data_IF_671610056086
#
_entry.id   IF_671610056086
#
_cell.length_a   1.000
_cell.length_b   1.000
_cell.length_c   1.000
_cell.angle_alpha   90.00
_cell.angle_beta   90.00
_cell.angle_gamma   90.00
#
_symmetry.space_group_name_H-M   'P 1'
#
loop_
_entity.id
_entity.type
_entity.pdbx_description
1 polymer ?
#
# COMPACT_ATOMS: atom_id res chain seq x y z
N UNK A 1 28.19 -16.78 2.52
CA UNK A 1 28.44 -15.93 2.93
C UNK A 1 27.40 -15.59 4.29
N UNK A 2 27.58 -14.80 5.58
CA UNK A 2 26.93 -15.38 6.59
C UNK A 2 25.87 -14.10 6.52
N UNK A 3 24.58 -14.23 6.97
CA UNK A 3 23.37 -13.58 7.33
C UNK A 3 23.98 -12.42 8.17
N UNK A 4 23.71 -11.14 7.62
CA UNK A 4 24.10 -10.41 8.72
C UNK A 4 22.63 -10.08 9.64
N UNK A 5 22.41 -10.69 11.18
CA UNK A 5 21.54 -10.83 12.13
C UNK A 5 21.33 -9.63 12.81
N UNK A 6 22.70 -8.84 12.72
CA UNK A 6 22.62 -7.56 12.96
C UNK A 6 21.78 -6.49 12.18
N UNK A 7 21.56 -6.56 10.99
CA UNK A 7 20.34 -6.24 10.58
C UNK A 7 18.96 -5.92 11.21
N UNK A 8 18.75 -6.70 11.89
CA UNK A 8 17.33 -6.97 12.55
C UNK A 8 17.23 -5.08 13.51
N UNK A 9 16.23 -4.68 12.76
CA UNK A 9 15.83 -3.12 14.03
C UNK A 9 16.47 -2.28 13.71
N UNK A 10 17.76 -2.36 13.19
CA UNK A 10 18.35 -1.12 12.33
C UNK A 10 16.93 -0.39 11.42
N UNK A 11 16.63 0.90 11.53
CA UNK A 11 16.48 1.72 10.61
C UNK A 11 17.06 2.40 9.58
N UNK A 12 16.20 2.18 8.22
CA UNK A 12 16.65 2.62 6.94
C UNK A 12 16.32 3.76 6.55
N UNK A 13 16.53 4.28 5.34
CA UNK A 13 16.01 6.13 5.56
C UNK A 13 15.96 6.80 6.25
N UNK A 14 15.08 8.25 6.19
CA UNK A 14 14.37 8.31 5.24
C UNK A 14 14.30 8.58 4.26
N UNK A 15 13.38 8.13 2.66
CA UNK A 15 13.65 7.92 1.46
C UNK A 15 12.12 9.15 1.16
N UNK A 16 12.59 9.84 0.12
CA UNK A 16 11.18 10.92 0.11
C UNK A 16 11.31 10.74 -1.13
N UNK A 17 9.93 10.79 -2.25
CA UNK A 17 9.97 10.80 -3.12
C UNK A 17 7.91 11.29 -3.73
N UNK A 18 8.72 12.21 -4.81
CA UNK A 18 7.36 13.03 -5.14
C UNK A 18 6.48 12.60 -5.59
N UNK A 19 5.38 12.34 -6.07
CA UNK A 19 3.98 11.62 -7.14
C UNK A 19 3.26 12.72 -7.45
N UNK A 20 2.67 12.69 -8.44
CA UNK A 20 1.04 13.58 -8.98
C UNK A 20 0.31 12.48 -9.67
N UNK A 21 -0.53 13.17 -10.12
CA UNK A 21 -2.21 12.01 -10.36
C UNK A 21 -1.81 11.48 -11.80
N UNK A 22 -0.49 12.08 -12.50
CA UNK A 22 -0.42 11.26 -13.86
C UNK A 22 0.87 9.73 -13.25
N UNK A 23 1.49 9.91 -12.26
CA UNK A 23 2.04 8.85 -11.91
C UNK A 23 0.76 7.51 -11.05
N UNK A 24 -0.28 8.23 -10.45
CA UNK A 24 -1.20 7.56 -10.57
C UNK A 24 -2.34 6.76 -11.66
N UNK A 25 -2.36 7.20 -12.27
CA UNK A 25 -3.05 7.10 -13.41
C UNK A 25 -1.92 6.41 -14.26
N UNK A 26 -0.26 6.61 -14.58
CA UNK A 26 0.00 5.54 -15.30
C UNK A 26 0.36 4.25 -13.95
N UNK A 27 0.71 4.07 -13.10
CA UNK A 27 0.42 2.77 -12.41
C UNK A 27 -0.60 1.92 -12.70
N UNK A 28 -2.28 2.71 -12.21
CA UNK A 28 -3.17 2.38 -12.84
C UNK A 28 -3.29 1.86 -14.32
N UNK A 29 -2.91 2.12 -15.25
CA UNK A 29 -2.76 1.60 -16.56
C UNK A 29 -1.77 0.53 -16.50
N UNK A 30 -0.70 0.32 -15.69
CA UNK A 30 0.47 -0.26 -15.56
C UNK A 30 -0.41 -1.55 -14.66
N UNK A 31 -1.36 -1.49 -14.10
CA UNK A 31 -2.15 -2.73 -13.60
C UNK A 31 -3.08 -2.99 -14.41
N UNK A 32 -3.53 -2.73 -15.41
CA UNK A 32 -4.57 -2.93 -16.42
C UNK A 32 -5.86 -2.66 -16.47
N UNK A 33 -5.90 -1.09 -15.54
CA UNK A 33 -6.98 -0.24 -15.71
C UNK A 33 -7.21 0.02 -16.63
N UNK A 34 -8.87 0.68 -17.38
CA UNK A 34 -8.58 1.25 -18.33
C UNK A 34 -10.38 1.89 -18.36
N UNK A 35 -11.17 1.71 -19.88
CA UNK A 35 -12.16 2.52 -19.92
C UNK A 35 -13.64 1.85 -19.30
N UNK A 36 -13.55 0.78 -18.21
CA UNK A 36 -14.41 0.20 -17.43
C UNK A 36 -13.93 0.72 -16.11
N UNK A 37 -13.32 1.21 -15.80
CA UNK A 37 -12.73 1.98 -14.77
C UNK A 37 -12.10 3.68 -14.85
N UNK A 38 -13.13 4.07 -14.94
CA UNK A 38 -12.18 5.79 -15.50
C UNK A 38 -12.48 6.42 -14.42
N UNK A 39 -12.84 6.11 -13.08
CA UNK A 39 -11.88 6.29 -11.82
C UNK A 39 -10.52 6.42 -11.77
N UNK A 40 -9.93 5.91 -12.50
CA UNK A 40 -8.35 5.26 -12.01
C UNK A 40 -7.37 6.11 -12.94
N UNK A 41 -8.40 6.66 -14.38
CA UNK A 41 -7.72 6.75 -15.56
C UNK A 41 -8.12 8.41 -16.06
N UNK A 42 -9.21 9.05 -15.09
CA UNK A 42 -9.93 9.88 -15.49
C UNK A 42 -9.10 11.21 -14.40
N UNK A 43 -8.70 12.39 -14.51
CA UNK A 43 -8.56 13.19 -13.71
C UNK A 43 -9.51 14.05 -12.77
N UNK A 44 -10.65 13.96 -13.69
CA UNK A 44 -11.46 14.99 -12.96
C UNK A 44 -12.29 13.90 -11.64
N UNK A 45 -12.44 13.03 -11.76
CA UNK A 45 -12.82 11.77 -10.35
C UNK A 45 -11.75 11.08 -10.07
N UNK A 46 -10.98 11.00 -9.98
CA UNK A 46 -9.18 9.91 -10.03
C UNK A 46 -9.57 10.12 -8.29
N UNK A 47 -9.36 8.23 -8.45
CA UNK A 47 -9.49 7.68 -7.31
C UNK A 47 -7.77 7.20 -7.15
N UNK A 48 -6.61 7.19 -6.09
CA UNK A 48 -5.84 6.08 -6.08
C UNK A 48 -6.02 4.41 -6.04
N UNK A 49 -5.61 3.48 -6.88
CA UNK A 49 -5.85 2.05 -6.53
C UNK A 49 -4.84 2.12 -5.34
N UNK A 50 -5.34 1.07 -4.14
CA UNK A 50 -4.58 1.11 -2.81
C UNK A 50 -3.27 0.25 -3.26
N UNK A 51 -2.85 -0.50 -4.06
CA UNK A 51 -2.02 -1.37 -4.33
C UNK A 51 -0.58 -0.09 -5.19
N UNK A 52 -1.25 0.61 -5.44
CA UNK A 52 0.05 1.76 -5.48
C UNK A 52 1.39 2.23 -4.36
N UNK A 53 0.51 1.60 -3.20
CA UNK A 53 1.39 1.51 -2.22
C UNK A 53 2.74 0.71 -1.77
N UNK A 54 2.73 -0.14 -2.91
CA UNK A 54 3.57 -1.06 -2.89
C UNK A 54 4.76 -0.38 -3.85
N UNK A 55 4.57 0.52 -4.56
CA UNK A 55 5.82 1.43 -5.37
C UNK A 55 6.63 1.90 -4.08
N UNK A 56 6.41 2.77 -2.93
CA UNK A 56 7.24 2.76 -1.75
C UNK A 56 8.11 1.82 -1.02
N UNK A 57 7.89 0.39 -1.90
CA UNK A 57 8.89 -0.72 -1.48
C UNK A 57 10.01 -0.64 -2.22
N UNK A 58 10.38 0.14 -3.85
CA UNK A 58 11.33 -0.46 -4.39
C UNK A 58 12.54 0.44 -4.56
N UNK A 59 12.55 1.28 -3.63
CA UNK A 59 13.82 2.05 -3.24
C UNK A 59 14.34 1.12 -1.78
N UNK A 60 13.78 0.20 -1.48
CA UNK A 60 14.23 -0.36 -0.17
C UNK A 60 14.54 -1.83 -0.23
N UNK A 61 14.21 -2.29 -1.53
CA UNK A 61 14.55 -3.87 -2.25
C UNK A 61 15.89 -4.21 -1.86
N UNK A 62 16.97 -2.88 -2.37
CA UNK A 62 18.28 -3.29 -2.32
C UNK A 62 18.65 -2.69 -1.27
N UNK A 63 18.20 -2.28 -0.79
CA UNK A 63 18.83 -2.03 0.90
C UNK A 63 18.32 -3.19 2.10
N UNK A 64 17.42 -3.48 1.78
CA UNK A 64 17.06 -4.90 2.64
C UNK A 64 18.69 -6.02 2.16
N UNK A 65 18.56 -6.16 0.65
CA UNK A 65 19.61 -6.97 0.38
C UNK A 65 21.48 -6.65 0.69
N UNK A 66 21.60 -5.15 1.14
CA UNK A 66 22.76 -4.53 1.36
C UNK A 66 23.23 -4.87 2.45
N UNK A 67 22.20 -4.32 3.29
CA UNK A 67 22.15 -4.73 4.85
C UNK A 67 22.12 -5.99 5.59
N UNK A 68 21.23 -6.83 5.18
CA UNK A 68 21.30 -8.62 5.57
C UNK A 68 22.57 -9.41 4.67
N UNK A 69 22.83 -9.01 3.41
CA UNK A 69 24.10 -9.66 3.04
C UNK A 69 23.46 -11.33 2.17
N UNK A 70 22.40 -10.75 1.97
CA UNK A 70 21.77 -12.34 1.32
C UNK A 70 22.11 -12.45 0.50
N UNK A 71 22.12 -13.55 -0.32
CA UNK A 71 22.31 -14.40 -1.93
C UNK A 71 22.01 -13.95 -2.85
N UNK A 72 22.07 -12.86 -3.37
CA UNK A 72 21.17 -12.22 -5.02
C UNK A 72 20.99 -13.15 -5.54
N UNK A 73 22.08 -14.27 -5.61
CA UNK A 73 21.66 -15.22 -6.72
C UNK A 73 20.25 -15.98 -6.17
N UNK A 74 20.04 -16.21 -4.57
CA UNK A 74 18.80 -16.74 -4.58
C UNK A 74 17.84 -16.21 -4.37
N UNK A 75 17.37 -14.77 -4.39
CA UNK A 75 16.60 -14.37 -3.79
C UNK A 75 15.18 -13.93 -4.43
N UNK A 76 13.86 -14.36 -3.96
CA UNK A 76 12.81 -14.32 -4.54
C UNK A 76 11.93 -13.32 -3.57
N UNK A 77 11.02 -12.28 -4.23
CA UNK A 77 9.87 -11.52 -3.98
C UNK A 77 9.02 -12.64 -2.62
N UNK A 78 8.63 -13.08 -1.94
CA UNK A 78 7.77 -14.27 -1.49
C UNK A 78 6.68 -14.17 -1.23
N UNK A 79 6.39 -12.91 -0.19
CA UNK A 79 4.87 -12.45 0.14
C UNK A 79 5.04 -10.98 0.39
N UNK A 80 3.81 -10.46 0.33
CA UNK A 80 3.82 -8.82 0.14
C UNK A 80 2.50 -8.58 1.07
N UNK A 81 2.34 -7.74 1.76
CA UNK A 81 1.47 -7.75 2.97
C UNK A 81 1.48 -5.36 3.09
N UNK A 82 0.25 -5.20 2.74
CA UNK A 82 -0.34 -4.09 2.43
C UNK A 82 -1.17 -3.53 3.46
N UNK A 83 -0.88 -2.94 4.76
CA UNK A 83 -1.77 -2.40 5.66
C UNK A 83 -2.38 -1.05 5.50
N UNK A 84 -3.44 -0.35 5.16
CA UNK A 84 -4.13 0.83 4.78
C UNK A 84 -4.42 1.71 6.13
N UNK A 85 -3.60 2.72 6.25
CA UNK A 85 -4.11 3.83 7.29
C UNK A 85 -4.99 4.78 7.13
N UNK A 86 -4.62 5.29 6.03
CA UNK A 86 -5.49 6.19 5.43
C UNK A 86 -5.13 6.06 4.10
N UNK A 87 -6.28 6.65 3.31
CA UNK A 87 -6.26 6.75 1.72
C UNK A 87 -5.17 7.39 0.83
N UNK A 88 -4.59 7.00 0.03
CA UNK A 88 -3.93 8.15 -0.92
C UNK A 88 -4.34 9.26 -2.07
N UNK A 89 -3.63 10.41 -1.38
CA UNK A 89 -3.94 11.60 -2.04
C UNK A 89 -3.67 11.36 -3.49
N UNK A 90 -5.23 10.84 -4.61
CA UNK A 90 -5.30 11.03 -5.84
C UNK A 90 -4.04 12.35 -6.63
N UNK A 91 -4.01 13.47 -5.80
CA UNK A 91 -3.57 14.58 -6.69
C UNK A 91 -1.92 14.56 -7.13
N UNK A 92 -1.44 13.84 -5.83
CA UNK A 92 -0.18 14.05 -5.64
C UNK A 92 0.74 14.17 -4.00
N UNK A 93 1.54 14.53 -3.92
CA UNK A 93 2.56 15.21 -2.70
C UNK A 93 3.61 14.32 -2.65
N UNK A 94 4.41 14.71 -1.48
CA UNK A 94 5.47 14.17 -1.01
C UNK A 94 5.22 13.16 -0.49
N UNK A 95 5.80 11.86 -0.81
CA UNK A 95 5.89 10.91 0.15
C UNK A 95 7.34 10.26 1.17
N UNK A 96 7.16 10.37 2.27
CA UNK A 96 8.40 10.06 3.04
C UNK A 96 8.52 8.23 3.64
N UNK A 97 9.09 7.70 3.56
CA UNK A 97 9.20 6.19 4.00
C UNK A 97 10.36 5.92 4.39
N UNK A 98 10.10 4.99 5.49
CA UNK A 98 11.35 4.70 6.94
C UNK A 98 11.21 3.17 6.73
N UNK A 99 12.31 2.51 6.81
CA UNK A 99 11.94 1.14 7.08
C UNK A 99 12.89 0.48 7.78
N UNK A 100 13.01 -1.01 8.39
CA UNK A 100 13.59 -1.43 8.27
C UNK A 100 13.30 -3.31 8.33
N UNK A 101 14.60 -3.99 8.63
CA UNK A 101 14.57 -5.37 8.83
C UNK A 101 13.95 -5.98 10.20
N UNK A 102 12.07 -7.00 10.44
CA UNK A 102 12.00 -6.70 11.21
C UNK A 102 12.24 -8.51 11.63
N UNK A 103 12.42 -9.11 10.99
CA UNK A 103 12.78 -10.57 11.47
C UNK A 103 13.92 -11.03 10.27
N UNK A 104 14.76 -12.10 10.73
CA UNK A 104 15.55 -12.25 9.87
C UNK A 104 15.22 -14.91 10.36
N UNK A 105 14.42 -15.42 9.49
CA UNK A 105 14.29 -16.56 9.72
C UNK A 105 14.94 -17.47 9.07
N UNK A 106 15.45 -18.59 9.63
CA UNK A 106 16.22 -19.87 9.16
C UNK A 106 15.11 -21.41 8.79
N UNK A 107 15.36 -21.54 7.62
CA UNK A 107 14.49 -22.67 6.90
C UNK A 107 15.06 -23.81 7.19
N UNK A 108 16.36 -23.81 7.55
CA UNK A 108 17.17 -25.14 7.60
C UNK A 108 18.38 -24.85 6.29
N UNK A 109 18.99 -26.10 6.29
CA UNK A 109 20.49 -25.90 5.06
C UNK A 109 19.16 -26.65 4.24
N UNK A 110 19.80 -25.72 2.87
CA UNK A 110 19.11 -25.83 1.28
C UNK A 110 18.04 -25.50 1.66
N UNK A 111 17.18 -25.22 2.76
CA UNK A 111 15.95 -24.64 2.46
C UNK A 111 15.42 -23.35 2.28
N UNK A 112 16.60 -22.22 2.87
CA UNK A 112 16.95 -20.86 2.76
C UNK A 112 16.77 -19.95 4.05
N UNK A 113 16.09 -18.51 3.48
CA UNK A 113 15.95 -17.70 4.69
C UNK A 113 14.88 -17.02 4.12
N UNK A 114 14.35 -16.56 5.46
CA UNK A 114 13.20 -15.51 5.30
C UNK A 114 13.81 -14.23 5.68
N UNK A 115 13.91 -13.24 4.65
CA UNK A 115 14.02 -11.95 5.41
C UNK A 115 12.67 -10.78 5.63
N UNK A 116 12.41 -10.31 6.59
CA UNK A 116 11.34 -9.84 6.62
C UNK A 116 11.38 -8.29 6.92
N UNK A 117 11.16 -7.58 6.07
CA UNK A 117 11.26 -5.53 5.81
C UNK A 117 9.98 -5.37 5.81
N UNK A 118 10.11 -4.16 6.61
CA UNK A 118 8.62 -3.21 6.89
C UNK A 118 9.06 -1.94 6.54
N UNK A 119 8.05 -1.23 5.65
CA UNK A 119 8.08 0.10 5.40
C UNK A 119 7.03 1.17 5.63
N UNK A 120 7.16 2.17 6.69
CA UNK A 120 6.24 2.78 6.97
C UNK A 120 6.22 4.57 6.04
N UNK A 121 4.67 4.52 5.31
CA UNK A 121 4.96 5.37 4.80
C UNK A 121 4.21 6.68 5.06
N UNK A 122 4.63 7.84 4.97
CA UNK A 122 3.60 8.83 5.50
C UNK A 122 3.42 10.43 4.40
N UNK A 123 2.28 10.82 4.54
CA UNK A 123 2.10 12.15 3.19
C UNK A 123 3.06 13.63 4.06
N UNK A 124 3.16 14.27 3.15
CA UNK A 124 3.99 15.42 3.41
C UNK A 124 2.75 16.65 4.98
N UNK A 125 1.71 15.89 4.73
CA UNK A 125 0.62 16.63 5.63
C UNK A 125 1.01 15.88 7.15
N UNK A 126 1.81 14.96 7.51
CA UNK A 126 2.25 13.99 8.56
C UNK A 126 1.26 12.94 8.83
N UNK A 127 0.30 12.73 7.75
CA UNK A 127 -0.31 11.26 8.33
C UNK A 127 0.24 10.07 7.77
N UNK A 128 0.23 8.76 8.38
CA UNK A 128 0.48 7.82 7.82
C UNK A 128 -0.55 7.06 7.13
N UNK A 129 0.19 6.86 5.49
CA UNK A 129 -0.74 5.89 4.78
C UNK A 129 -1.01 4.80 4.77
N UNK A 130 0.06 4.66 4.94
CA UNK A 130 0.39 2.60 4.98
C UNK A 130 1.82 2.16 5.12
N UNK A 131 1.60 0.80 5.72
CA UNK A 131 2.65 -0.05 5.46
C UNK A 131 2.84 -1.19 4.56
N UNK A 132 4.25 -1.17 4.23
CA UNK A 132 4.39 -2.29 3.50
C UNK A 132 5.21 -3.43 4.22
N UNK A 133 4.84 -4.78 4.13
CA UNK A 133 5.65 -5.72 4.72
C UNK A 133 5.91 -6.92 3.30
N UNK A 134 7.05 -6.61 3.40
CA UNK A 134 8.12 -7.32 1.85
C UNK A 134 8.62 -8.68 2.75
N UNK A 135 8.04 -10.18 2.55
CA UNK A 135 9.18 -11.46 2.91
C UNK A 135 10.18 -11.99 1.61
N UNK A 136 10.89 -11.14 1.57
CA UNK A 136 12.51 -12.04 0.84
C UNK A 136 12.56 -13.49 1.00
N UNK A 137 12.26 -14.07 0.09
CA UNK A 137 12.84 -15.61 0.11
C UNK A 137 14.27 -16.21 -0.34
N UNK A 138 15.28 -15.74 0.82
CA UNK A 138 16.33 -16.19 0.09
C UNK A 138 17.16 -17.90 0.47
N UNK A 139 16.93 -18.48 -1.23
CA UNK A 139 16.93 -19.83 -0.76
C UNK A 139 18.21 -20.55 -1.03
N UNK A 140 18.98 -19.56 -1.29
CA UNK A 140 20.64 -20.45 -0.79
C UNK A 140 21.50 -19.51 0.86
N UNK A 141 20.44 -19.75 1.33
CA UNK A 141 21.00 -18.61 2.91
C UNK A 141 20.42 -18.98 4.05
N UNK A 142 20.13 -20.01 3.78
CA UNK A 142 19.61 -21.52 5.01
C UNK A 142 20.64 -22.10 6.15
N UNK A 143 20.58 -23.05 7.23
CA UNK A 143 21.31 -23.75 7.83
C UNK A 143 22.17 -22.68 8.87
N UNK A 144 21.76 -21.55 8.83
CA UNK A 144 23.03 -20.35 9.44
C UNK A 144 22.38 -20.61 11.56
N UNK A 145 21.55 -21.28 11.99
CA UNK A 145 21.21 -21.55 13.61
C UNK A 145 20.07 -20.67 13.85
N UNK A 146 19.18 -19.56 13.25
CA UNK A 146 18.71 -18.71 13.57
C UNK A 146 16.74 -19.53 13.73
N UNK A 147 16.18 -18.20 14.52
CA UNK A 147 14.79 -18.51 14.59
C UNK A 147 14.05 -19.20 13.40
N UNK A 148 13.38 -20.35 13.56
CA UNK A 148 12.56 -21.10 12.79
C UNK A 148 11.43 -20.10 12.16
N UNK A 149 10.91 -19.73 10.97
CA UNK A 149 9.69 -19.15 10.87
C UNK A 149 8.72 -19.63 11.16
N UNK A 150 7.38 -18.68 11.92
CA UNK A 150 6.28 -19.06 12.29
C UNK A 150 5.28 -19.91 11.68
N UNK A 151 5.28 -21.37 11.68
CA UNK A 151 3.88 -21.97 11.10
C UNK A 151 2.65 -21.31 10.77
N UNK A 152 2.38 -21.18 9.48
CA UNK A 152 1.43 -20.70 9.16
C UNK A 152 0.49 -21.67 8.09
N UNK A 153 -1.09 -21.79 8.66
CA UNK A 153 -2.17 -22.85 8.06
C UNK A 153 -2.75 -21.74 7.09
N UNK A 154 -3.10 -21.84 5.65
CA UNK A 154 -4.12 -21.54 5.02
C UNK A 154 -4.70 -22.08 4.26
N UNK A 155 -5.55 -22.22 4.37
CA UNK A 155 -6.75 -23.11 3.49
C UNK A 155 -7.86 -21.97 2.90
N UNK A 156 -8.26 -22.43 1.51
CA UNK A 156 -9.78 -22.06 1.09
C UNK A 156 -10.52 -22.57 1.51
N UNK A 157 -11.77 -22.06 1.57
CA UNK A 157 -13.29 -22.55 1.79
C UNK A 157 -13.52 -24.30 0.84
N UNK A 158 -13.58 -25.39 1.35
CA UNK A 158 -14.09 -26.27 0.16
C UNK A 158 -15.32 -26.23 -0.68
N UNK A 159 -15.62 -25.59 -1.69
CA UNK A 159 -16.31 -24.45 -2.40
C UNK A 159 -15.87 -23.92 -3.47
N UNK A 160 -17.02 -23.54 -4.86
CA UNK A 160 -16.78 -22.98 -5.77
C UNK A 160 -16.31 -21.66 -4.89
N UNK A 161 -15.48 -20.67 -5.82
CA UNK A 161 -15.40 -18.97 -5.50
C UNK A 161 -17.15 -18.36 -5.49
N UNK A 162 -16.77 -17.49 -4.75
CA UNK A 162 -18.01 -16.42 -5.37
C UNK A 162 -17.84 -15.82 -6.17
N UNK A 163 -16.69 -15.35 -6.23
CA UNK A 163 -16.48 -14.18 -7.54
C UNK A 163 -15.10 -14.92 -8.52
N UNK A 164 -15.23 -14.65 -10.06
CA UNK A 164 -14.05 -14.97 -10.96
C UNK A 164 -13.83 -13.69 -11.72
N UNK A 165 -12.53 -12.74 -11.80
CA UNK A 165 -12.90 -11.82 -12.69
C UNK A 165 -11.78 -11.87 -13.48
N UNK A 166 -11.76 -12.51 -14.66
CA UNK A 166 -10.82 -12.83 -15.87
C UNK A 166 -9.99 -11.47 -16.11
N UNK A 167 -8.79 -11.63 -16.44
CA UNK A 167 -8.10 -10.20 -17.14
C UNK A 167 -6.90 -10.83 -18.07
N UNK A 168 -6.63 -10.40 -18.91
CA UNK A 168 -5.56 -10.48 -20.12
C UNK A 168 -4.23 -9.25 -19.83
N UNK A 169 -3.76 -9.42 -18.96
CA UNK A 169 -2.09 -8.58 -19.22
C UNK A 169 -1.80 -8.53 -21.04
N UNK A 170 -1.55 -7.09 -21.16
CA UNK A 170 -1.25 -7.33 -22.34
C UNK A 170 0.64 -7.91 -22.38
N UNK A 171 0.77 -8.09 -23.72
CA UNK A 171 2.20 -9.04 -23.91
C UNK A 171 3.14 -7.74 -23.81
N UNK A 172 2.54 -6.15 -24.07
CA UNK A 172 4.30 -5.17 -23.48
C UNK A 172 3.92 -4.36 -21.80
N UNK A 173 3.00 -5.56 -20.96
CA UNK A 173 2.94 -5.05 -19.73
C UNK A 173 3.88 -4.67 -19.06
N UNK A 174 4.64 -5.46 -18.69
CA UNK A 174 6.06 -4.73 -18.24
C UNK A 174 6.81 -3.77 -18.21
N UNK A 175 6.87 -3.57 -19.67
CA UNK A 175 7.44 -2.08 -19.99
C UNK A 175 6.65 -0.81 -19.69
N UNK A 176 5.21 -0.80 -19.33
CA UNK A 176 4.21 0.35 -18.57
C UNK A 176 4.65 0.73 -17.77
N UNK A 177 4.46 -1.10 -16.50
CA UNK A 177 4.51 -1.01 -15.40
C UNK A 177 5.66 -0.72 -14.43
N UNK A 178 6.90 -0.93 -15.35
CA UNK A 178 8.36 -0.93 -14.72
C UNK A 178 8.22 0.38 -14.56
N UNK A 179 7.73 1.45 -15.19
CA UNK A 179 7.58 2.62 -14.91
C UNK A 179 6.84 3.33 -13.93
N UNK A 180 6.55 2.69 -13.05
CA UNK A 180 6.14 2.80 -11.59
C UNK A 180 7.01 2.67 -10.59
N UNK A 181 8.19 2.38 -11.03
CA UNK A 181 9.56 2.42 -9.87
C UNK A 181 10.06 1.15 -10.40
N UNK A 182 9.83 -0.28 -10.71
CA UNK A 182 10.82 -1.06 -10.71
C UNK A 182 11.07 -1.64 -11.89
N UNK A 183 12.17 -1.00 -11.78
CA UNK A 183 13.14 -0.75 -13.20
C UNK A 183 14.20 -2.37 -13.78
N UNK A 184 13.80 -3.15 -12.74
CA UNK A 184 14.31 -4.32 -12.84
C UNK A 184 14.87 -5.13 -13.92
N UNK A 185 15.93 -5.38 -14.53
CA UNK A 185 16.17 -6.39 -15.91
C UNK A 185 15.39 -7.36 -16.03
N UNK A 186 15.19 -8.21 -15.38
CA UNK A 186 14.39 -9.91 -15.24
C UNK A 186 13.14 -9.02 -16.48
N UNK A 187 12.22 -8.09 -16.05
CA UNK A 187 11.00 -7.89 -16.51
C UNK A 187 11.09 -7.00 -17.87
N UNK A 188 12.58 -6.85 -18.37
CA UNK A 188 12.28 -5.87 -19.79
C UNK A 188 13.90 -6.67 -20.38
N UNK A 189 14.57 -7.17 -20.35
CA UNK A 189 16.13 -7.48 -20.84
C UNK A 189 15.99 -9.48 -21.08
N UNK A 190 15.60 -9.82 -22.41
CA UNK A 190 15.57 -10.99 -22.25
C UNK A 190 17.24 -11.65 -22.29
N UNK A 191 18.19 -10.98 -22.25
CA UNK A 191 19.73 -11.89 -21.90
C UNK A 191 19.70 -12.03 -20.44
N UNK A 192 19.24 -11.42 -19.39
CA UNK A 192 19.23 -10.96 -17.97
C UNK A 192 18.46 -12.14 -17.92
N UNK A 193 16.99 -12.47 -18.59
CA UNK A 193 16.14 -13.30 -18.00
C UNK A 193 16.79 -14.54 -18.34
N UNK A 194 17.07 -15.15 -19.34
CA UNK A 194 17.66 -16.27 -19.24
C UNK A 194 18.74 -16.76 -18.96
N UNK A 195 19.44 -15.79 -18.21
CA UNK A 195 20.81 -15.98 -17.29
C UNK A 195 20.00 -16.02 -16.07
N UNK A 196 18.92 -15.56 -15.90
CA UNK A 196 17.83 -15.79 -14.56
C UNK A 196 17.28 -17.21 -14.61
N UNK A 197 17.54 -18.11 -15.63
CA UNK A 197 16.71 -19.30 -15.64
C UNK A 197 15.56 -18.83 -16.07
N UNK A 198 14.37 -18.16 -16.97
CA UNK A 198 13.73 -17.90 -17.21
C UNK A 198 13.58 -17.62 -18.88
N UNK A 199 12.34 -18.40 -19.06
CA UNK A 199 12.65 -18.49 -21.11
C UNK A 199 12.71 -17.01 -21.73
N UNK A 200 11.99 -15.99 -21.22
CA UNK A 200 12.37 -14.44 -21.30
C UNK A 200 11.42 -13.81 -20.66
N UNK A 201 11.78 -12.59 -20.59
CA UNK A 201 11.10 -11.37 -19.34
C UNK A 201 9.55 -12.08 -18.98
N UNK A 202 9.67 -11.82 -17.87
CA UNK A 202 7.95 -12.04 -16.76
C UNK A 202 7.69 -11.10 -16.44
N UNK A 203 6.58 -11.26 -16.16
CA UNK A 203 6.12 -9.93 -15.04
C UNK A 203 6.24 -9.70 -14.05
N UNK A 204 6.31 -8.63 -13.42
CA UNK A 204 6.27 -8.22 -12.11
C UNK A 204 4.92 -9.01 -11.30
N UNK A 205 5.74 -10.09 -10.49
CA UNK A 205 4.62 -10.01 -9.07
C UNK A 205 3.93 -9.00 -8.45
N UNK A 206 4.32 -7.98 -8.69
CA UNK A 206 3.32 -6.68 -7.43
C UNK A 206 2.42 -5.67 -8.84
N UNK A 207 2.78 -6.40 -9.98
CA UNK A 207 2.30 -5.90 -11.46
C UNK A 207 0.70 -6.61 -11.35
N UNK A 208 0.78 -8.09 -11.23
CA UNK A 208 0.03 -8.96 -11.16
C UNK A 208 -0.59 -8.64 -9.91
N UNK A 209 0.07 -8.40 -8.67
CA UNK A 209 -0.96 -8.23 -7.06
C UNK A 209 -1.67 -7.01 -7.72
N UNK A 210 -1.09 -5.91 -8.55
CA UNK A 210 -2.25 -4.79 -8.74
C UNK A 210 -3.38 -5.38 -9.71
N UNK A 211 -3.40 -6.30 -10.46
CA UNK A 211 -4.60 -7.08 -11.02
C UNK A 211 -5.52 -7.46 -10.34
N UNK A 212 -5.11 -8.51 -9.06
CA UNK A 212 -5.89 -9.09 -7.91
C UNK A 212 -6.26 -8.09 -7.26
N UNK A 213 -5.94 -6.60 -6.33
CA UNK A 213 -6.19 -5.64 -6.18
C UNK A 213 -7.61 -5.13 -6.67
N UNK A 214 -7.31 -4.38 -7.86
CA UNK A 214 -8.83 -4.45 -8.74
C UNK A 214 -9.49 -4.98 -9.14
N UNK A 215 -9.60 -6.64 -8.91
CA UNK A 215 -10.81 -7.45 -9.03
C UNK A 215 -11.16 -7.68 -7.67
N UNK A 216 -10.51 -7.63 -6.71
CA UNK A 216 -11.06 -7.49 -5.34
C UNK A 216 -12.36 -5.93 -4.82
N UNK A 217 -11.58 -4.78 -5.81
CA UNK A 217 -12.59 -3.98 -5.24
C UNK A 217 -13.51 -3.84 -5.99
N UNK A 218 -13.50 -4.21 -7.35
CA UNK A 218 -14.52 -4.75 -8.42
C UNK A 218 -15.31 -5.66 -7.96
N UNK A 219 -15.73 -6.60 -7.04
CA UNK A 219 -16.36 -7.34 -6.56
C UNK A 219 -16.95 -7.07 -5.21
N UNK A 220 -16.26 -6.47 -4.25
CA UNK A 220 -16.82 -6.66 -3.13
C UNK A 220 -16.56 -5.07 -2.49
N UNK A 221 -16.28 -4.05 -2.95
CA UNK A 221 -16.61 -2.69 -2.52
C UNK A 221 -16.40 -1.92 -3.75
N UNK A 222 -17.13 -2.16 -5.34
CA UNK A 222 -16.72 -1.08 -6.41
C UNK A 222 -17.02 0.29 -6.27
N UNK A 223 -15.83 1.04 -6.72
CA UNK A 223 -15.91 2.45 -6.76
C UNK A 223 -14.76 2.96 -5.49
N UNK A 224 -15.28 2.27 -4.47
CA UNK A 224 -14.52 2.14 -3.17
C UNK A 224 -13.54 2.04 -2.72
N UNK A 225 -12.54 2.26 -3.79
CA UNK A 225 -10.98 1.82 -3.13
C UNK A 225 -10.17 2.38 -1.71
N UNK A 226 -10.93 3.60 -1.32
CA UNK A 226 -10.70 3.77 0.27
C UNK A 226 -11.10 2.96 1.58
N UNK A 227 -12.14 1.88 1.11
CA UNK A 227 -12.09 0.89 2.42
C UNK A 227 -11.26 0.22 2.13
N UNK A 228 -10.53 -0.48 1.37
CA UNK A 228 -9.21 -1.78 1.56
C UNK A 228 -8.47 -1.26 3.14
N UNK A 229 -8.74 -2.00 3.91
CA UNK A 229 -7.76 -1.77 5.42
C UNK A 229 -6.58 -2.75 5.44
N UNK A 230 -6.75 -3.92 4.38
CA UNK A 230 -5.19 -5.38 4.29
C UNK A 230 -5.38 -6.04 3.35
N UNK A 231 -4.36 -5.77 2.01
CA UNK A 231 -4.48 -6.72 0.96
C UNK A 231 -2.85 -6.89 1.19
N UNK A 232 -2.54 -8.80 1.15
CA UNK A 232 -1.62 -9.72 1.73
C UNK A 232 -2.03 -10.83 0.39
N UNK A 233 -0.54 -11.31 0.12
CA UNK A 233 -0.60 -12.69 -0.85
C UNK A 233 0.98 -12.55 -0.90
N UNK A 234 0.79 -14.52 -1.01
CA UNK A 234 1.91 -14.81 -1.54
C UNK A 234 2.04 -15.19 -2.98
N UNK A 235 3.77 -14.76 -3.28
CA UNK A 235 4.07 -15.37 -4.88
C UNK A 235 4.43 -16.78 -5.24
N UNK A 236 3.54 -17.61 -6.19
CA UNK A 236 3.99 -18.91 -5.72
C UNK A 236 4.58 -19.19 -7.46
N UNK A 237 4.25 -18.88 -8.86
CA UNK A 237 4.94 -19.08 -9.59
C UNK A 237 4.84 -17.76 -10.60
N UNK A 238 6.14 -17.68 -11.34
CA UNK A 238 6.25 -16.08 -12.47
C UNK A 238 5.12 -16.62 -13.27
N UNK A 239 5.14 -15.49 -13.73
CA UNK A 239 3.96 -15.29 -14.88
C UNK A 239 4.84 -14.77 -16.31
N UNK A 240 4.66 -15.12 -17.76
CA UNK A 240 5.08 -14.40 -18.60
C UNK A 240 3.99 -13.52 -19.19
N UNK A 241 4.38 -12.17 -19.30
CA UNK A 241 3.31 -11.37 -20.34
C UNK A 241 2.63 -12.13 -21.42
N UNK A 242 1.12 -11.21 -21.43
CA UNK A 242 0.39 -11.71 -22.28
C UNK A 242 -0.57 -12.91 -22.22
N UNK A 243 -0.15 -13.53 -20.49
CA UNK A 243 -0.93 -14.70 -20.43
C UNK A 243 -1.88 -14.39 -19.71
N UNK A 244 -3.10 -15.18 -20.43
CA UNK A 244 -4.66 -14.69 -19.34
C UNK A 244 -4.77 -14.98 -17.84
N UNK A 245 -4.71 -14.49 -16.92
CA UNK A 245 -5.12 -14.77 -15.65
C UNK A 245 -6.56 -14.48 -15.35
N UNK A 246 -6.62 -15.42 -14.10
CA UNK A 246 -7.99 -15.07 -13.44
C UNK A 246 -7.80 -15.30 -11.63
N UNK A 247 -8.71 -13.83 -11.49
CA UNK A 247 -8.50 -13.86 -9.73
C UNK A 247 -9.97 -14.50 -9.22
N UNK A 248 -9.91 -15.81 -8.32
CA UNK A 248 -11.19 -16.24 -8.10
C UNK A 248 -10.69 -15.60 -6.10
N UNK A 249 -11.99 -15.68 -5.71
CA UNK A 249 -12.30 -14.81 -4.55
C UNK A 249 -13.61 -15.54 -3.53
N UNK A 250 -13.13 -15.52 -2.59
CA UNK A 250 -14.21 -16.37 -1.62
C UNK A 250 -14.39 -14.96 -0.40
N UNK A 251 -15.41 -14.92 -0.10
CA UNK A 251 -15.66 -14.05 0.92
C UNK A 251 -16.13 -15.03 1.85
N UNK A 252 -15.59 -15.10 3.25
CA UNK A 252 -15.30 -15.85 4.08
C UNK A 252 -15.96 -15.07 5.79
N UNK A 253 -16.24 -13.88 5.59
CA UNK A 253 -17.38 -13.10 6.58
C UNK A 253 -17.04 -11.44 6.03
N UNK A 254 -17.97 -10.31 6.65
CA UNK A 254 -18.33 -9.42 6.57
C UNK A 254 -16.68 -8.57 6.62
N UNK A 255 -16.42 -7.79 5.54
CA UNK A 255 -15.30 -7.14 5.93
C UNK A 255 -14.11 -8.00 5.53
N UNK A 256 -14.09 -9.20 5.15
CA UNK A 256 -13.25 -9.99 4.32
C UNK A 256 -13.09 -11.32 3.31
N UNK A 257 -12.47 -11.40 2.32
CA UNK A 257 -12.54 -12.16 1.92
C UNK A 257 -10.79 -13.21 1.65
N UNK A 258 -10.47 -13.99 0.90
CA UNK A 258 -9.80 -14.95 1.06
C UNK A 258 -9.52 -15.08 -0.91
N UNK A 259 -8.35 -14.90 -1.43
CA UNK A 259 -8.48 -14.78 -3.41
C UNK A 259 -7.13 -15.32 -3.29
N UNK A 260 -6.71 -15.84 -4.92
CA UNK A 260 -6.17 -16.39 -5.53
C UNK A 260 -6.08 -16.25 -7.14
N UNK A 261 -4.67 -15.57 -7.29
CA UNK A 261 -4.69 -15.48 -8.81
C UNK A 261 -4.33 -16.63 -9.33
N UNK A 262 -4.24 -16.95 -10.25
CA UNK A 262 -4.54 -18.03 -11.64
C UNK A 262 -3.72 -18.05 -12.99
N UNK A 263 -3.14 -19.04 -13.56
CA UNK A 263 -2.46 -18.70 -14.95
C UNK A 263 -3.81 -19.54 -15.64
N UNK A 264 -4.34 -18.70 -16.34
CA UNK A 264 -5.95 -19.57 -16.88
C UNK A 264 -5.77 -20.60 -17.86
N UNK A 265 -4.04 -20.87 -18.75
CA UNK A 265 -3.78 -22.08 -19.45
C UNK A 265 -3.46 -23.09 -18.80
N UNK A 266 -2.92 -23.15 -17.53
CA UNK A 266 -2.38 -23.85 -16.90
C UNK A 266 -3.35 -24.49 -15.23
N UNK A 267 -3.84 -23.52 -15.13
CA UNK A 267 -4.65 -23.80 -14.29
C UNK A 267 -4.05 -23.61 -12.43
N UNK A 268 -2.54 -23.07 -12.52
CA UNK A 268 -1.76 -22.95 -11.41
C UNK A 268 -1.87 -21.60 -10.67
N UNK A 269 -1.66 -21.40 -9.66
CA UNK A 269 -1.88 -19.69 -8.87
C UNK A 269 -0.31 -19.48 -8.88
N UNK A 270 -0.53 -18.40 -9.31
CA UNK A 270 0.67 -17.38 -9.36
C UNK A 270 0.60 -16.18 -8.67
N UNK A 271 -0.40 -15.70 -7.29
CA UNK A 271 -0.63 -15.56 -6.42
C UNK A 271 -1.35 -16.82 -5.67
N UNK A 272 -1.29 -16.72 -4.54
CA UNK A 272 -1.47 -17.67 -3.62
C UNK A 272 -1.80 -17.08 -2.43
N UNK A 273 -2.53 -17.94 -1.51
CA UNK A 273 -2.83 -17.29 -0.10
C UNK A 273 -3.13 -15.23 0.25
N UNK A 274 -4.09 -15.25 -0.56
CA UNK A 274 -4.36 -13.94 -0.59
C UNK A 274 -5.42 -13.85 0.51
N UNK A 275 -5.52 -12.49 1.01
CA UNK A 275 -6.89 -11.88 2.33
C UNK A 275 -6.42 -10.15 1.75
N UNK A 276 -7.78 -10.00 1.91
CA UNK A 276 -8.07 -8.67 1.67
C UNK A 276 -9.32 -8.62 2.68
N UNK A 277 -8.96 -7.34 3.47
CA UNK A 277 -10.03 -6.91 4.73
C UNK A 277 -10.39 -5.62 4.22
N UNK A 278 -11.62 -4.79 4.37
CA UNK A 278 -12.08 -3.58 4.32
C UNK A 278 -12.91 -3.68 5.44
N UNK A 279 -12.96 -2.19 5.19
CA UNK A 279 -14.04 -1.68 6.63
C UNK A 279 -15.58 -0.97 5.79
N UNK A 280 -16.66 -1.43 6.96
CA UNK A 280 -18.01 -0.71 6.44
C UNK A 280 -17.84 1.03 5.71
N UNK A 281 -18.73 1.10 5.14
CA UNK A 281 -18.98 2.43 4.63
C UNK A 281 -18.65 3.94 5.75
N UNK A 282 -19.79 3.44 6.98
CA UNK A 282 -19.62 4.23 7.69
C UNK A 282 -18.49 4.61 8.73
N UNK A 283 -17.99 3.34 8.76
CA UNK A 283 -16.39 3.84 9.12
C UNK A 283 -15.06 4.36 8.33
N UNK A 284 -15.54 4.05 7.15
CA UNK A 284 -14.59 4.75 5.88
C UNK A 284 -15.04 6.13 5.85
N UNK A 285 -16.22 6.65 5.99
CA UNK A 285 -16.58 7.78 6.12
C UNK A 285 -16.07 8.78 7.40
N UNK A 286 -16.32 8.00 8.41
CA UNK A 286 -15.32 8.37 9.67
C UNK A 286 -14.01 8.65 9.65
N UNK A 287 -12.78 8.13 8.51
CA UNK A 287 -11.88 7.86 8.42
C UNK A 287 -11.70 9.38 7.57
N UNK A 288 -12.33 9.57 6.42
CA UNK A 288 -12.15 10.51 5.42
C UNK A 288 -12.74 11.76 6.38
N UNK A 289 -13.53 11.84 7.18
CA UNK A 289 -13.82 13.04 8.04
C UNK A 289 -12.15 12.96 8.86
N UNK A 290 -11.20 12.28 8.68
CA UNK A 290 -10.36 13.35 9.25
C UNK A 290 -9.45 14.46 8.22
N UNK A 291 -10.64 14.70 7.49
CA UNK A 291 -10.53 16.07 7.29
C UNK A 291 -10.11 17.62 7.44
N UNK A 292 -9.70 18.53 6.61
CA UNK A 292 -8.75 19.24 6.74
C UNK A 292 -7.87 19.98 8.07
N UNK A 293 -6.65 19.33 8.20
CA UNK A 293 -5.59 19.45 9.02
C UNK A 293 -5.56 20.91 9.25
N UNK A 294 -5.02 21.63 10.33
CA UNK A 294 -4.42 23.12 10.54
C UNK A 294 -3.11 22.92 11.24
N UNK A 295 -2.80 21.58 11.28
CA UNK A 295 -1.38 21.58 12.07
C UNK A 295 -0.23 22.57 11.42
N UNK A 296 0.51 22.95 12.29
CA UNK A 296 1.46 23.97 12.03
C UNK A 296 0.50 25.47 11.78
N UNK A 297 -0.63 25.43 11.66
CA UNK A 297 -1.10 26.87 11.33
C UNK A 297 -1.57 27.51 12.61
N UNK A 298 -1.97 29.05 12.76
CA UNK A 298 -2.44 30.10 13.28
C UNK A 298 -3.66 30.26 13.04
N UNK A 299 -4.83 29.94 13.85
CA UNK A 299 -6.42 30.54 13.07
C UNK A 299 -5.97 31.74 14.52
N UNK A 300 -6.82 32.74 13.74
CA UNK A 300 -7.48 33.88 14.47
C UNK A 300 -8.57 33.90 14.74
N UNK A 301 -9.69 33.35 15.85
CA UNK A 301 -11.04 33.62 15.95
C UNK A 301 -11.55 34.74 16.61
N UNK A 302 -11.66 35.51 16.03
CA UNK A 302 -12.78 37.09 16.95
C UNK A 302 -14.12 36.56 17.46
N UNK A 303 -14.68 36.64 18.67
CA UNK A 303 -15.63 36.72 18.75
C UNK A 303 -16.04 35.29 19.51
N UNK A 304 -14.83 33.91 19.96
CA UNK A 304 -15.24 32.85 20.29
C UNK A 304 -15.63 33.07 21.98
N UNK A 305 -16.14 33.50 22.50
CA UNK A 305 -16.73 33.83 23.37
C UNK A 305 -18.39 33.23 23.77
N UNK A 306 -19.13 32.83 22.22
CA UNK A 306 -20.15 32.08 22.31
C UNK A 306 -20.80 32.05 21.05
N UNK A 307 -21.62 31.28 20.63
CA UNK A 307 -22.26 30.87 19.26
C UNK A 307 -21.20 30.20 18.28
N UNK A 308 -21.23 30.68 17.05
CA UNK A 308 -20.60 29.94 16.33
C UNK A 308 -18.58 30.45 15.99
N UNK A 309 -18.53 31.48 17.07
CA UNK A 309 -16.95 31.75 16.95
C UNK A 309 -16.82 31.07 17.82
N UNK A 310 -17.18 30.25 18.76
CA UNK A 310 -16.99 29.28 19.87
C UNK A 310 -16.83 27.81 18.93
N UNK A 311 -17.76 27.80 18.30
CA UNK A 311 -17.85 26.31 17.65
C UNK A 311 -16.83 26.58 16.47
N UNK A 312 -16.35 27.87 15.97
CA UNK A 312 -14.94 27.59 14.89
C UNK A 312 -14.06 27.42 15.46
N UNK A 313 -13.52 27.96 16.86
CA UNK A 313 -11.83 28.01 17.55
C UNK A 313 -12.02 26.14 18.21
N UNK A 314 -13.20 25.71 18.59
CA UNK A 314 -13.42 24.46 18.77
C UNK A 314 -13.32 23.39 17.67
N UNK A 315 -13.47 23.41 16.65
CA UNK A 315 -13.86 22.83 15.76
C UNK A 315 -12.32 23.11 14.62
N UNK A 316 -11.51 23.98 14.60
CA UNK A 316 -10.51 24.08 13.98
C UNK A 316 -8.92 24.14 15.21
N UNK A 317 -9.26 24.27 16.26
CA UNK A 317 -8.39 23.45 17.23
C UNK A 317 -8.25 22.05 17.30
N UNK A 318 -9.26 21.46 17.27
CA UNK A 318 -9.78 19.63 17.21
C UNK A 318 -8.82 19.01 15.89
N UNK A 319 -9.03 19.99 14.38
CA UNK A 319 -8.12 19.74 13.16
C UNK A 319 -6.42 19.85 13.26
N UNK A 320 -6.45 20.65 14.63
CA UNK A 320 -4.37 21.16 14.47
C UNK A 320 -4.22 22.41 14.44
N UNK A 321 -5.16 23.06 14.40
CA UNK A 321 -4.53 24.47 14.47
C UNK A 321 -3.85 25.18 16.03
N UNK A 322 -3.46 25.70 15.93
CA UNK A 322 -2.76 26.61 17.33
C UNK A 322 -3.85 27.87 17.00
N UNK A 323 -4.95 27.50 17.83
CA UNK A 323 -6.08 28.90 17.78
C UNK A 323 -5.38 30.04 18.56
N UNK A 324 -5.77 31.10 18.22
CA UNK A 324 -5.60 32.36 18.98
C UNK A 324 -7.16 33.18 18.80
N UNK A 325 -7.62 33.36 20.50
CA UNK A 325 -9.15 33.30 20.29
C UNK A 325 -9.08 35.17 20.95
N UNK A 326 -9.63 35.78 20.15
CA UNK A 326 -9.87 37.43 20.48
C UNK A 326 -11.02 37.79 20.76
N UNK A 327 -11.66 37.97 21.73
CA UNK A 327 -12.94 37.80 22.62
C UNK A 327 -13.27 39.42 23.06
N UNK A 328 -13.75 40.22 22.13
CA UNK A 328 -14.12 41.47 23.38
C UNK A 328 -15.71 41.27 23.66
N UNK A 329 -15.63 40.51 24.31
CA UNK A 329 -17.42 39.90 25.08
C UNK A 329 -18.49 40.75 24.88
N UNK A 330 -19.62 40.94 23.42
CA UNK A 330 -20.58 41.67 22.95
C UNK A 330 -21.50 40.34 22.61
N UNK A 331 -23.03 41.24 22.77
CA UNK A 331 -23.72 40.11 22.42
C UNK A 331 -24.43 39.53 20.98
N UNK A 332 -25.23 38.35 20.86
CA UNK A 332 -25.46 37.75 20.36
C UNK A 332 -25.71 37.99 18.74
N UNK A 333 -26.42 39.08 18.73
CA UNK A 333 -27.00 40.07 17.27
C UNK A 333 -26.17 41.23 17.24
N UNK A 334 -24.17 41.09 18.31
CA UNK A 334 -23.50 41.71 17.58
C UNK A 334 -23.93 43.26 18.41
N UNK A 335 -24.76 43.29 19.10
CA UNK A 335 -25.10 44.96 19.93
C UNK A 335 -24.42 44.89 21.20
N UNK A 336 -23.72 45.92 21.87
CA UNK A 336 -23.39 46.20 22.92
C UNK A 336 -22.19 46.72 23.01
N UNK A 337 -21.45 47.70 23.71
CA UNK A 337 -19.87 47.56 23.82
C UNK A 337 -19.08 46.64 24.31
N UNK A 338 -18.48 46.35 23.58
CA UNK A 338 -17.12 45.03 23.70
C UNK A 338 -16.95 45.23 25.40
N UNK A 339 -16.80 43.88 26.13
CA UNK A 339 -15.67 43.73 27.10
C UNK A 339 -14.82 44.71 26.91
N UNK A 340 -13.94 45.31 27.65
CA UNK A 340 -12.71 45.79 27.89
C UNK A 340 -11.66 44.73 28.53
N UNK A 341 -12.35 43.33 28.62
CA UNK A 341 -11.56 42.14 29.21
C UNK A 341 -11.97 41.15 28.59
N UNK A 342 -10.85 40.41 28.22
CA UNK A 342 -10.89 38.81 27.31
C UNK A 342 -12.19 37.79 28.33
N UNK A 343 -12.77 36.89 27.48
CA UNK A 343 -14.04 35.85 28.38
C UNK A 343 -12.58 35.55 28.62
N UNK A 344 -13.38 35.12 30.40
CA UNK A 344 -12.52 34.12 31.39
C UNK A 344 -12.85 32.75 30.76
N UNK A 345 -11.26 31.67 30.56
CA UNK A 345 -10.67 30.35 30.16
C UNK A 345 -11.64 29.83 30.04
#
# INVERSE_FOLDING_TARGET
MTLNLDAIGKKIGPITTEYNWKDIVLYALGVGAGFDELEYVYEDRLKAIPSFAATALYDFLGEFVAITGVNLAGILHGEHDLIFHNPIPPEGGALTSEARITNIYDKGEGKGALVIGQVNTYHEDGQKLFTNVATLFSRLDGGFGGENAPRTTFEFPDREPDFEELAQPSADQPLTYRLSGDTFALHVDPDFAQMSGFERPIMHGLCTHGYACRAVIKHLFPGEPERMTHFRNRFSKALYPGTPIKTQIWQVEEGKALFRTINVETGKAVLDRGVVEWMSRGEAEKRGKGGIRFDSQVAIVTGAGGGLGRVYALELAKRGAKVVVNDLGGARDGTGKGSARPADA
#
